data_IF_236804545188
#
_entry.id   IF_236804545188
#
_cell.length_a   1.000
_cell.length_b   1.000
_cell.length_c   1.000
_cell.angle_alpha   90.00
_cell.angle_beta   90.00
_cell.angle_gamma   90.00
#
_symmetry.space_group_name_H-M   'P 1'
#
loop_
_entity.id
_entity.type
_entity.pdbx_description
1 polymer ?
#
# COMPACT_ATOMS: atom_id res chain seq x y z
N UNK A 1 1.03 20.82 -22.46
CA UNK A 1 -0.28 21.55 -23.35
C UNK A 1 -0.34 21.16 -24.76
N UNK A 2 0.36 20.30 -25.43
CA UNK A 2 0.07 19.83 -26.85
C UNK A 2 -1.15 18.55 -26.82
N UNK A 3 -1.02 17.90 -25.58
CA UNK A 3 -1.87 16.42 -25.31
C UNK A 3 -2.92 17.01 -25.02
N UNK A 4 -3.41 17.76 -24.55
CA UNK A 4 -4.63 18.23 -24.43
C UNK A 4 -5.38 19.12 -25.18
N UNK A 5 -4.86 20.11 -25.80
CA UNK A 5 -5.42 20.34 -27.16
C UNK A 5 -5.52 19.15 -28.32
N UNK A 6 -5.04 18.46 -28.59
CA UNK A 6 -4.84 16.91 -29.17
C UNK A 6 -5.66 16.63 -29.04
N UNK A 7 -6.17 15.86 -27.77
CA UNK A 7 -7.87 15.53 -26.79
C UNK A 7 -8.80 16.12 -27.32
N UNK A 8 -9.06 17.78 -27.19
CA UNK A 8 -9.93 18.75 -27.61
C UNK A 8 -10.23 18.64 -29.22
N UNK A 9 -8.94 18.57 -29.93
CA UNK A 9 -8.84 18.81 -31.08
C UNK A 9 -9.93 17.04 -31.90
N UNK A 10 -9.28 15.87 -31.42
CA UNK A 10 -9.74 14.82 -31.60
C UNK A 10 -11.43 14.39 -31.21
N UNK A 11 -11.97 15.15 -29.92
CA UNK A 11 -13.12 14.85 -29.63
C UNK A 11 -13.59 16.18 -30.68
N UNK A 12 -13.37 16.66 -31.00
CA UNK A 12 -14.12 17.71 -32.12
C UNK A 12 -14.47 16.91 -33.43
N UNK A 13 -13.37 16.60 -33.79
CA UNK A 13 -13.48 16.15 -35.65
C UNK A 13 -14.71 14.70 -35.25
N UNK A 14 -14.96 13.85 -34.01
CA UNK A 14 -14.89 12.61 -33.89
C UNK A 14 -16.60 12.88 -33.23
N UNK A 15 -17.44 13.87 -33.06
CA UNK A 15 -18.11 14.57 -32.55
C UNK A 15 -18.50 13.88 -30.99
N UNK A 16 -17.81 13.74 -30.63
CA UNK A 16 -17.28 13.35 -29.06
C UNK A 16 -18.05 14.17 -28.06
N UNK A 17 -18.36 13.56 -26.86
CA UNK A 17 -18.93 14.41 -25.81
C UNK A 17 -17.28 15.09 -25.32
N UNK A 18 -17.76 16.69 -24.75
CA UNK A 18 -16.74 17.29 -24.29
C UNK A 18 -15.85 16.62 -23.39
N UNK A 19 -14.66 16.56 -23.53
CA UNK A 19 -13.60 16.21 -22.25
C UNK A 19 -13.15 16.48 -20.97
N UNK A 20 -14.05 16.29 -20.07
CA UNK A 20 -14.12 17.11 -18.36
C UNK A 20 -13.02 16.99 -18.02
N UNK A 21 -12.13 17.62 -17.60
CA UNK A 21 -11.09 17.44 -16.44
C UNK A 21 -11.83 17.13 -15.20
N UNK A 22 -11.54 15.60 -14.34
CA UNK A 22 -12.09 15.33 -13.60
C UNK A 22 -11.17 15.48 -12.06
N UNK A 23 -9.96 15.71 -12.50
CA UNK A 23 -8.98 15.41 -11.49
C UNK A 23 -7.93 16.29 -11.64
N UNK A 24 -7.48 17.25 -10.89
CA UNK A 24 -5.73 18.34 -11.31
C UNK A 24 -5.04 17.37 -11.26
N UNK A 25 -4.20 16.73 -11.81
CA UNK A 25 -3.54 16.09 -11.84
C UNK A 25 -2.23 15.98 -13.10
N UNK A 26 -1.38 16.19 -12.95
CA UNK A 26 0.07 15.82 -14.20
C UNK A 26 1.56 15.26 -13.76
N UNK A 27 1.43 14.09 -15.04
CA UNK A 27 2.57 13.67 -14.69
C UNK A 27 3.54 13.98 -15.51
N UNK A 28 4.74 13.93 -14.66
CA UNK A 28 6.31 15.16 -15.15
C UNK A 28 7.07 13.97 -15.32
N UNK A 29 8.19 14.33 -16.33
CA UNK A 29 9.04 13.43 -16.92
C UNK A 29 10.23 13.51 -15.51
N UNK A 30 11.72 12.90 -15.73
CA UNK A 30 12.37 13.43 -15.19
C UNK A 30 13.50 14.86 -15.68
N UNK A 31 13.07 15.14 -17.06
CA UNK A 31 13.73 16.07 -17.73
C UNK A 31 12.55 17.66 -17.25
N UNK A 32 11.59 17.56 -16.87
CA UNK A 32 10.51 18.20 -16.42
C UNK A 32 10.93 18.82 -15.02
N UNK A 33 11.31 18.74 -14.20
CA UNK A 33 11.51 18.86 -12.70
C UNK A 33 13.11 18.57 -12.67
N UNK A 34 13.27 18.94 -11.36
CA UNK A 34 14.21 19.09 -10.45
C UNK A 34 14.00 18.70 -8.79
N UNK A 35 14.53 17.56 -8.47
CA UNK A 35 14.22 17.29 -6.92
C UNK A 35 15.69 17.08 -6.29
N UNK A 36 15.61 18.33 -5.26
CA UNK A 36 16.59 18.06 -4.36
C UNK A 36 15.93 17.65 -3.16
N UNK A 37 16.49 16.43 -3.04
CA UNK A 37 16.22 15.46 -1.31
C UNK A 37 16.62 16.59 -0.46
N UNK A 38 18.17 16.84 0.27
CA UNK A 38 18.45 17.26 1.48
C UNK A 38 17.79 18.52 1.21
N UNK A 39 17.03 19.94 0.73
CA UNK A 39 16.75 21.04 0.76
C UNK A 39 15.60 20.75 0.48
N UNK A 40 14.48 19.41 0.72
CA UNK A 40 13.52 19.03 0.24
C UNK A 40 12.69 20.08 -0.69
N UNK A 41 13.46 20.31 -1.56
CA UNK A 41 12.91 21.35 -2.76
C UNK A 41 12.60 20.61 -3.94
N UNK A 42 11.37 21.00 -4.84
CA UNK A 42 11.08 20.41 -5.75
C UNK A 42 10.81 21.73 -6.90
N UNK A 43 11.61 21.63 -7.70
CA UNK A 43 11.61 22.96 -8.84
C UNK A 43 11.03 22.08 -10.01
N UNK A 44 9.75 22.70 -10.63
CA UNK A 44 8.69 21.78 -11.70
C UNK A 44 9.56 23.09 -12.89
N UNK A 45 9.39 22.39 -13.70
CA UNK A 45 9.27 23.38 -14.99
C UNK A 45 8.26 22.96 -15.59
N UNK A 46 7.30 24.89 -15.46
CA UNK A 46 6.26 25.16 -16.29
C UNK A 46 6.53 25.75 -18.22
N UNK A 47 5.81 25.58 -18.96
CA UNK A 47 5.61 25.77 -19.68
C UNK A 47 5.80 27.72 -19.81
N UNK A 48 6.66 27.97 -21.24
CA UNK A 48 6.92 29.32 -21.23
C UNK A 48 8.21 29.90 -20.57
N UNK A 49 8.91 28.57 -19.78
CA UNK A 49 10.21 29.24 -19.20
C UNK A 49 10.53 28.85 -17.75
N UNK A 50 8.75 29.40 -17.23
CA UNK A 50 8.67 29.86 -15.76
C UNK A 50 8.79 28.40 -15.26
N UNK A 51 9.21 28.56 -13.79
CA UNK A 51 9.37 27.84 -12.92
C UNK A 51 8.99 27.87 -11.48
N UNK A 52 8.56 26.88 -11.30
CA UNK A 52 7.49 26.74 -9.83
C UNK A 52 8.66 26.00 -8.98
N UNK A 53 9.33 26.72 -7.56
CA UNK A 53 9.65 25.85 -6.44
C UNK A 53 8.58 26.00 -5.12
N UNK A 54 9.02 24.24 -5.26
CA UNK A 54 7.76 23.80 -3.90
C UNK A 54 8.69 22.89 -2.94
N UNK A 55 8.44 23.74 -1.45
CA UNK A 55 8.67 22.64 -0.41
C UNK A 55 8.48 21.74 -0.27
N UNK A 56 8.74 20.21 -0.30
CA UNK A 56 7.93 18.69 0.47
C UNK A 56 7.80 19.03 2.41
N UNK A 57 6.55 19.27 2.62
CA UNK A 57 6.37 19.05 3.78
C UNK A 57 6.55 17.19 4.40
N UNK A 58 7.99 16.65 4.43
CA UNK A 58 8.15 15.31 4.78
C UNK A 58 9.02 15.55 5.79
N UNK A 59 9.10 14.26 6.64
CA UNK A 59 10.04 13.79 7.75
C UNK A 59 11.75 13.56 7.13
N UNK A 60 12.52 13.79 7.63
CA UNK A 60 14.47 13.54 7.32
C UNK A 60 14.15 12.02 7.11
N UNK A 61 13.43 10.99 8.09
CA UNK A 61 13.42 9.71 7.92
C UNK A 61 12.81 9.03 6.73
N UNK A 62 12.10 9.92 6.36
CA UNK A 62 11.33 9.72 4.78
C UNK A 62 11.93 9.70 3.71
N UNK A 63 13.08 10.69 3.74
CA UNK A 63 13.78 11.48 2.69
C UNK A 63 15.03 10.21 2.28
N UNK A 64 15.56 9.92 3.70
CA UNK A 64 16.93 9.25 3.89
C UNK A 64 16.43 7.60 3.17
N UNK A 65 15.15 7.57 3.83
CA UNK A 65 15.51 6.22 2.69
C UNK A 65 15.15 6.04 1.01
N UNK A 66 15.10 6.94 0.59
CA UNK A 66 15.12 7.37 -0.99
C UNK A 66 16.50 7.99 -1.57
N UNK A 67 17.25 8.19 -0.56
CA UNK A 67 18.68 9.24 -1.07
C UNK A 67 19.33 8.28 -1.81
N UNK A 68 19.71 7.02 -1.58
CA UNK A 68 20.35 5.35 -2.49
C UNK A 68 19.16 5.28 -3.94
N UNK A 69 17.89 6.19 -4.17
CA UNK A 69 17.31 5.38 -5.41
C UNK A 69 17.57 6.85 -6.10
N UNK A 70 17.53 6.15 -7.45
CA UNK A 70 17.16 7.19 -8.18
C UNK A 70 15.40 7.62 -8.81
N UNK A 71 15.15 8.58 -9.03
CA UNK A 71 14.03 9.32 -9.48
C UNK A 71 14.06 9.38 -10.71
N UNK A 72 12.62 8.86 -11.41
CA UNK A 72 12.27 8.41 -13.01
C UNK A 72 11.24 9.54 -13.59
N UNK A 73 10.51 9.09 -12.48
CA UNK A 73 8.84 10.06 -12.88
C UNK A 73 8.09 11.02 -11.57
N UNK A 74 7.65 11.62 -11.59
CA UNK A 74 6.45 12.49 -10.89
C UNK A 74 5.24 12.66 -11.38
N UNK A 75 4.24 12.40 -10.38
CA UNK A 75 2.95 13.03 -10.30
C UNK A 75 2.22 14.15 -9.48
N UNK A 76 1.69 15.43 -9.75
CA UNK A 76 1.69 16.38 -9.02
C UNK A 76 0.03 16.27 -9.06
N UNK A 77 -0.23 16.42 -7.99
CA UNK A 77 -2.27 16.35 -7.60
C UNK A 77 -2.36 17.31 -6.95
N UNK A 78 -3.58 18.64 -7.29
CA UNK A 78 -4.22 19.12 -6.19
C UNK A 78 -5.40 18.81 -5.77
N UNK A 79 -5.68 18.46 -4.61
CA UNK A 79 -6.68 18.10 -3.90
C UNK A 79 -6.64 19.11 -2.27
N UNK A 80 -8.46 19.59 -2.44
CA UNK A 80 -8.55 20.05 -1.65
C UNK A 80 -7.67 21.55 -1.40
N UNK A 81 -7.29 22.31 -2.05
CA UNK A 81 -6.24 23.06 -2.40
C UNK A 81 -4.68 22.93 -1.72
N UNK A 82 -4.91 21.57 -1.43
CA UNK A 82 -3.36 20.88 -1.16
C UNK A 82 -2.75 20.54 -2.32
N UNK A 83 -1.40 20.89 -2.12
CA UNK A 83 -0.89 20.27 -3.66
C UNK A 83 0.15 18.67 -3.24
N UNK A 84 0.03 17.47 -3.64
CA UNK A 84 0.32 16.71 -3.13
C UNK A 84 0.93 15.79 -4.86
N UNK A 85 2.86 15.48 -4.07
CA UNK A 85 3.46 15.15 -4.96
C UNK A 85 3.82 13.72 -4.84
N UNK A 86 3.58 12.68 -6.11
CA UNK A 86 4.28 11.80 -6.04
C UNK A 86 5.25 11.42 -6.86
N UNK A 87 6.59 11.01 -6.06
CA UNK A 87 7.65 10.98 -7.11
C UNK A 87 7.87 9.08 -7.14
N UNK A 88 8.25 8.99 -8.28
CA UNK A 88 8.73 7.62 -8.39
C UNK A 88 10.36 7.22 -8.75
N UNK A 89 10.56 6.38 -7.75
CA UNK A 89 11.96 5.66 -7.42
C UNK A 89 11.97 4.65 -7.76
N UNK A 90 13.52 4.64 -8.76
CA UNK A 90 14.14 3.22 -9.38
C UNK A 90 15.45 3.04 -8.58
N UNK A 91 15.44 1.60 -8.32
CA UNK A 91 16.98 1.16 -7.65
C UNK A 91 17.19 -0.41 -8.14
N UNK A 92 18.14 -0.07 -8.50
CA UNK A 92 18.77 -1.66 -9.29
C UNK A 92 19.35 -2.41 -7.66
N UNK A 93 19.05 -3.25 -7.60
CA UNK A 93 18.93 -4.69 -6.57
C UNK A 93 20.09 -5.54 -6.54
N UNK A 94 21.46 -5.64 -6.14
CA UNK A 94 22.46 -7.25 -6.46
C UNK A 94 21.41 -8.09 -6.31
N UNK A 95 20.94 -9.04 -6.17
CA UNK A 95 20.66 -10.04 -6.02
C UNK A 95 21.67 -11.27 -4.91
N UNK A 96 21.66 -11.24 -3.88
CA UNK A 96 22.56 -11.71 -2.75
C UNK A 96 22.03 -13.53 -2.69
N UNK A 97 22.62 -14.31 -2.63
CA UNK A 97 22.75 -15.70 -2.42
C UNK A 97 21.95 -15.93 -0.66
N UNK A 98 20.54 -16.44 -0.84
CA UNK A 98 20.21 -16.67 0.34
C UNK A 98 20.64 -17.73 1.19
N UNK A 99 21.01 -17.23 2.72
CA UNK A 99 21.45 -18.23 3.82
C UNK A 99 20.23 -18.65 4.42
N UNK A 100 19.47 -18.25 4.61
CA UNK A 100 17.95 -18.44 5.55
C UNK A 100 16.73 -18.66 4.90
N UNK A 101 15.84 -19.02 5.76
CA UNK A 101 14.58 -19.18 5.24
C UNK A 101 13.79 -18.39 6.29
N UNK A 102 12.67 -17.69 6.06
CA UNK A 102 11.99 -16.88 7.25
C UNK A 102 10.07 -17.33 6.62
N UNK A 103 10.11 -18.54 7.49
CA UNK A 103 8.37 -18.83 7.45
C UNK A 103 7.68 -17.69 7.77
N UNK A 104 6.52 -17.53 6.97
CA UNK A 104 4.97 -16.60 7.56
C UNK A 104 4.31 -17.67 7.87
N UNK A 105 3.63 -17.85 9.30
CA UNK A 105 2.52 -18.18 9.60
C UNK A 105 1.56 -17.65 10.44
N UNK A 106 -0.06 -17.55 9.35
CA UNK A 106 -0.59 -16.74 9.50
C UNK A 106 -2.08 -17.17 10.22
N UNK A 107 -2.53 -17.20 11.29
CA UNK A 107 -3.39 -17.50 12.37
C UNK A 107 -3.90 -15.94 12.68
N UNK A 108 -5.12 -16.42 13.06
CA UNK A 108 -6.52 -15.40 13.40
C UNK A 108 -5.79 -14.60 14.22
N UNK A 109 -5.45 -14.74 15.49
CA UNK A 109 -5.18 -14.12 16.64
C UNK A 109 -3.63 -14.04 16.69
N UNK A 110 -2.77 -14.71 15.72
CA UNK A 110 -1.27 -14.40 15.67
C UNK A 110 -0.42 -14.30 14.60
N UNK A 111 0.43 -13.93 14.15
CA UNK A 111 1.29 -13.58 13.11
C UNK A 111 2.71 -14.88 13.61
N UNK A 112 2.98 -15.63 13.59
CA UNK A 112 4.34 -16.70 13.20
C UNK A 112 5.07 -16.19 12.77
N UNK A 113 6.74 -15.73 12.58
CA UNK A 113 7.37 -15.60 11.65
C UNK A 113 8.61 -16.50 12.63
N UNK A 114 9.26 -17.55 11.95
CA UNK A 114 10.09 -18.32 12.56
C UNK A 114 11.18 -18.38 10.88
N UNK A 115 12.29 -18.31 11.74
CA UNK A 115 14.12 -18.16 11.04
C UNK A 115 14.44 -19.54 10.86
N UNK A 116 14.76 -19.66 9.76
CA UNK A 116 15.65 -21.45 9.48
C UNK A 116 16.75 -21.02 9.43
N UNK A 117 18.01 -21.89 9.60
CA UNK A 117 18.57 -22.10 8.24
C UNK A 117 18.58 -23.07 7.14
N UNK A 118 19.39 -22.93 5.62
CA UNK A 118 18.97 -23.73 4.74
C UNK A 118 19.24 -25.25 5.22
N UNK A 119 19.13 -25.97 6.19
CA UNK A 119 19.67 -26.82 7.01
C UNK A 119 18.35 -27.36 7.76
N UNK A 120 18.12 -26.31 7.92
CA UNK A 120 16.40 -26.89 8.68
C UNK A 120 16.77 -26.52 10.22
N UNK A 121 17.63 -25.97 11.00
CA UNK A 121 17.47 -25.42 12.21
C UNK A 121 16.86 -24.10 12.24
N UNK A 122 15.78 -24.38 13.44
CA UNK A 122 15.43 -22.92 13.45
C UNK A 122 16.57 -22.06 14.98
N UNK A 123 16.48 -21.03 14.25
CA UNK A 123 17.61 -19.95 14.55
C UNK A 123 16.72 -19.00 15.01
N UNK A 124 15.41 -18.82 15.15
CA UNK A 124 14.30 -17.39 15.80
C UNK A 124 12.98 -17.85 15.25
N UNK A 125 12.19 -17.43 16.32
CA UNK A 125 10.85 -17.56 16.18
C UNK A 125 10.39 -16.06 16.83
N UNK A 126 9.18 -15.21 16.06
CA UNK A 126 8.57 -14.27 16.35
C UNK A 126 7.13 -13.96 16.47
N UNK A 127 6.28 -13.71 17.61
CA UNK A 127 4.84 -13.91 17.33
C UNK A 127 4.31 -12.26 17.57
N UNK A 128 3.14 -11.95 16.35
CA UNK A 128 2.87 -10.77 16.62
C UNK A 128 1.16 -11.22 16.70
N UNK A 129 0.63 -10.75 17.95
CA UNK A 129 -0.94 -10.54 18.28
C UNK A 129 -1.52 -9.93 17.28
N UNK A 130 -2.53 -9.81 16.53
CA UNK A 130 -3.30 -9.56 15.33
C UNK A 130 -4.21 -8.58 16.00
N UNK A 131 -4.69 -7.23 15.58
CA UNK A 131 -5.45 -6.09 15.69
C UNK A 131 -7.08 -6.73 16.03
N UNK A 132 -6.96 -7.83 15.65
CA UNK A 132 -8.26 -8.82 15.55
C UNK A 132 -9.55 -8.27 16.26
N UNK A 133 -9.11 -8.27 17.89
CA UNK A 133 -10.62 -7.79 18.71
C UNK A 133 -10.86 -6.30 18.43
N UNK A 134 -10.09 -5.18 18.14
CA UNK A 134 -10.27 -4.04 17.87
C UNK A 134 -11.16 -3.98 16.35
N UNK A 135 -11.05 -4.88 15.32
CA UNK A 135 -11.78 -5.04 14.30
C UNK A 135 -12.79 -5.37 14.32
N UNK A 136 -13.67 -6.53 15.40
CA UNK A 136 -14.27 -7.18 15.60
C UNK A 136 -15.71 -5.81 16.28
N UNK A 137 -14.90 -5.29 17.27
CA UNK A 137 -15.34 -4.52 17.62
C UNK A 137 -16.01 -3.45 16.88
N UNK A 138 -15.66 -3.08 16.21
CA UNK A 138 -16.09 -2.29 14.63
C UNK A 138 -17.23 -2.89 13.85
N UNK A 139 -16.66 -4.08 13.63
CA UNK A 139 -17.72 -5.09 12.88
C UNK A 139 -18.87 -5.10 13.62
N UNK A 140 -18.75 -5.39 14.65
CA UNK A 140 -19.83 -5.80 15.58
C UNK A 140 -21.02 -4.37 15.76
N UNK A 141 -20.67 -3.31 15.60
CA UNK A 141 -20.94 -1.85 15.56
C UNK A 141 -21.58 -2.02 14.43
N UNK A 142 -20.98 -2.48 13.28
CA UNK A 142 -21.94 -2.14 12.07
C UNK A 142 -22.99 -2.82 11.79
N UNK A 143 -23.08 -3.84 12.73
CA UNK A 143 -24.01 -5.05 12.52
C UNK A 143 -24.85 -4.36 13.29
N UNK A 144 -24.67 -3.94 14.72
CA UNK A 144 -25.53 -3.16 15.46
C UNK A 144 -26.64 -2.32 14.51
N UNK A 145 -25.82 -1.52 14.11
CA UNK A 145 -26.61 -0.34 12.88
C UNK A 145 -27.64 -0.61 11.69
N UNK A 146 -26.83 -1.90 11.25
CA UNK A 146 -27.62 -2.29 10.19
C UNK A 146 -28.82 -3.32 10.81
N UNK A 147 -28.42 -3.98 11.80
CA UNK A 147 -30.10 -4.21 12.84
C UNK A 147 -30.74 -3.87 12.70
N UNK A 148 -30.36 -2.20 13.80
CA UNK A 148 -31.45 -1.23 13.97
C UNK A 148 -32.12 -0.67 12.74
N UNK A 149 -31.28 -0.59 11.40
CA UNK A 149 -31.63 0.48 10.43
C UNK A 149 -31.88 -0.89 9.07
N UNK A 150 -32.35 -2.06 9.53
CA UNK A 150 -32.13 -3.01 8.41
C UNK A 150 -32.87 -2.61 6.69
N UNK A 151 -33.43 -2.00 6.96
CA UNK A 151 -34.19 -1.63 5.06
C UNK A 151 -33.53 0.14 5.15
N UNK A 152 -33.27 0.53 6.07
CA UNK A 152 -33.06 2.01 5.42
C UNK A 152 -31.50 2.75 5.95
N UNK A 153 -30.67 2.07 6.49
CA UNK A 153 -29.38 2.32 6.64
C UNK A 153 -28.56 2.87 5.49
N UNK A 154 -28.89 2.73 4.32
CA UNK A 154 -28.53 2.91 2.77
C UNK A 154 -28.74 4.37 2.64
N UNK A 155 -30.00 4.36 2.71
CA UNK A 155 -30.77 5.77 2.47
C UNK A 155 -30.19 6.80 3.22
N UNK A 156 -30.11 6.64 4.49
CA UNK A 156 -30.10 7.79 5.50
C UNK A 156 -28.76 8.10 5.39
N UNK A 157 -28.15 9.23 5.23
CA UNK A 157 -27.02 9.80 5.38
C UNK A 157 -26.31 9.82 6.51
N UNK A 158 -26.75 10.06 7.89
CA UNK A 158 -25.95 9.67 8.80
C UNK A 158 -25.57 8.23 9.36
N UNK A 159 -26.58 7.45 9.27
CA UNK A 159 -26.41 6.01 9.28
C UNK A 159 -25.39 5.49 8.59
N UNK A 160 -25.63 5.77 7.26
CA UNK A 160 -24.25 5.50 6.13
C UNK A 160 -22.94 5.99 6.18
N UNK A 161 -23.11 7.49 7.03
CA UNK A 161 -21.77 8.01 7.26
C UNK A 161 -21.02 6.76 8.62
N UNK A 162 -22.04 6.73 9.76
CA UNK A 162 -21.46 6.08 10.69
C UNK A 162 -21.31 4.70 10.73
N UNK A 163 -21.70 3.80 9.54
CA UNK A 163 -21.16 3.02 8.84
C UNK A 163 -19.64 2.97 8.02
N UNK A 164 -19.75 3.74 7.43
CA UNK A 164 -18.97 4.13 6.69
C UNK A 164 -17.40 4.86 7.20
N UNK A 165 -17.61 5.09 8.54
CA UNK A 165 -16.28 5.69 9.84
C UNK A 165 -15.84 4.73 10.65
N UNK A 166 -16.81 3.34 10.48
CA UNK A 166 -16.52 2.19 11.12
C UNK A 166 -15.75 1.79 10.09
N UNK A 167 -15.67 1.46 9.16
CA UNK A 167 -15.27 0.67 7.90
C UNK A 167 -13.97 1.18 7.34
N UNK A 168 -13.79 2.34 7.00
CA UNK A 168 -12.78 3.09 7.05
C UNK A 168 -11.58 3.42 8.59
N UNK A 169 -12.34 2.74 9.51
CA UNK A 169 -11.02 2.44 10.88
C UNK A 169 -11.03 1.17 10.63
N UNK A 170 -11.86 0.00 10.62
CA UNK A 170 -11.09 -1.31 9.96
C UNK A 170 -10.34 -1.32 8.99
N UNK A 171 -10.22 -0.71 7.69
CA UNK A 171 -9.28 -0.78 6.55
C UNK A 171 -8.09 0.07 7.07
N UNK A 172 -8.07 1.29 8.25
CA UNK A 172 -6.71 2.06 8.48
C UNK A 172 -6.37 1.59 9.68
N UNK A 173 -6.69 0.54 10.83
CA UNK A 173 -6.27 -0.50 11.85
C UNK A 173 -5.94 -1.34 10.80
N UNK A 174 -6.05 -2.35 9.55
CA UNK A 174 -5.65 -3.60 8.91
C UNK A 174 -4.45 -3.11 8.30
N UNK A 175 -4.71 -1.85 7.93
CA UNK A 175 -3.57 -1.41 6.78
C UNK A 175 -1.96 -1.21 7.28
N UNK A 176 -2.36 -0.26 8.92
CA UNK A 176 -1.02 0.04 9.54
C UNK A 176 -0.52 -1.32 10.23
N UNK A 177 -1.22 -2.32 10.27
CA UNK A 177 -0.58 -3.63 10.87
C UNK A 177 0.27 -4.04 10.23
N UNK A 178 -0.72 -4.09 8.85
CA UNK A 178 0.41 -5.01 7.56
C UNK A 178 1.65 -4.08 7.36
N UNK A 179 1.48 -2.72 7.24
CA UNK A 179 2.85 -2.51 7.21
C UNK A 179 3.90 -2.39 8.14
N UNK A 180 3.78 -2.64 9.30
CA UNK A 180 4.29 -2.93 10.75
C UNK A 180 4.89 -4.26 10.61
N UNK A 181 3.89 -5.40 10.17
CA UNK A 181 4.14 -6.48 9.51
C UNK A 181 5.27 -6.69 8.53
N UNK A 182 4.76 -6.16 7.19
CA UNK A 182 5.82 -5.88 6.14
C UNK A 182 7.31 -5.45 6.54
N UNK A 183 7.38 -4.82 7.12
CA UNK A 183 8.94 -4.10 7.39
C UNK A 183 9.48 -5.06 8.68
N UNK A 184 8.54 -5.43 9.32
CA UNK A 184 9.74 -6.34 10.34
C UNK A 184 9.86 -7.66 9.61
N UNK A 185 8.99 -8.11 8.85
CA UNK A 185 9.50 -9.45 7.86
C UNK A 185 10.71 -8.61 6.39
N UNK A 186 10.60 -7.49 6.29
CA UNK A 186 11.99 -7.10 5.40
C UNK A 186 13.01 -6.84 6.21
N UNK A 187 13.00 -6.74 7.51
CA UNK A 187 13.64 -6.45 8.32
C UNK A 187 14.46 -7.70 8.65
N UNK A 188 13.78 -8.90 8.93
CA UNK A 188 14.45 -9.95 9.03
C UNK A 188 15.03 -10.41 8.07
N UNK A 189 14.75 -10.29 7.02
CA UNK A 189 15.14 -11.19 5.56
C UNK A 189 16.01 -10.30 5.04
N UNK A 190 16.23 -9.40 5.41
CA UNK A 190 17.28 -8.34 5.00
C UNK A 190 18.64 -8.53 5.90
N UNK A 191 18.36 -8.51 7.34
CA UNK A 191 19.89 -9.17 8.65
C UNK A 191 20.17 -10.18 7.95
N UNK A 192 19.25 -11.37 7.83
CA UNK A 192 19.69 -12.61 7.84
C UNK A 192 19.99 -13.29 6.49
N UNK A 193 19.44 -12.18 5.28
CA UNK A 193 19.63 -13.01 4.08
C UNK A 193 18.98 -13.82 3.82
N UNK A 194 17.57 -13.74 4.04
CA UNK A 194 16.80 -15.09 4.09
C UNK A 194 15.37 -15.02 2.22
N UNK A 195 15.35 -16.00 1.97
CA UNK A 195 14.26 -16.25 1.25
C UNK A 195 12.74 -16.21 2.21
N UNK A 196 11.79 -15.42 2.39
CA UNK A 196 10.66 -15.35 2.94
C UNK A 196 9.35 -16.38 2.10
N UNK A 197 8.91 -17.44 3.42
CA UNK A 197 8.14 -18.19 2.47
C UNK A 197 7.07 -17.57 3.39
N UNK A 198 5.62 -17.78 2.36
CA UNK A 198 4.57 -16.93 2.66
C UNK A 198 3.33 -18.38 2.84
N UNK A 199 2.71 -19.35 3.67
CA UNK A 199 1.74 -20.11 3.73
C UNK A 199 0.87 -19.89 2.69
N UNK A 200 0.29 -20.47 2.17
CA UNK A 200 -0.95 -20.53 0.81
C UNK A 200 -2.06 -20.60 2.03
N UNK A 201 -2.56 -19.55 2.14
CA UNK A 201 -4.14 -19.22 2.97
C UNK A 201 -5.38 -20.02 2.22
N UNK A 202 -5.22 -20.15 0.53
CA UNK A 202 -6.54 -20.65 -0.36
C UNK A 202 -6.99 -21.46 0.08
N UNK A 203 -6.91 -22.45 1.20
CA UNK A 203 -7.50 -23.94 1.65
C UNK A 203 -8.12 -23.07 3.11
N UNK A 204 -8.06 -22.12 3.93
CA UNK A 204 -8.83 -21.74 4.83
C UNK A 204 -10.63 -21.54 5.09
N UNK A 205 -11.26 -21.25 3.85
CA UNK A 205 -12.38 -20.74 3.65
C UNK A 205 -12.88 -22.36 3.64
N UNK A 206 -12.14 -23.57 3.86
CA UNK A 206 -12.79 -25.35 3.68
C UNK A 206 -13.04 -25.62 4.77
N UNK A 207 -12.18 -25.17 6.13
CA UNK A 207 -11.48 -25.71 7.35
C UNK A 207 -12.76 -24.68 8.37
N UNK A 208 -13.81 -23.97 7.97
CA UNK A 208 -14.39 -23.12 8.75
C UNK A 208 -15.79 -24.01 8.96
N UNK A 209 -15.30 -24.87 9.73
CA UNK A 209 -17.00 -26.13 10.38
C UNK A 209 -17.32 -25.80 11.23
N UNK A 210 -18.29 -25.27 11.57
CA UNK A 210 -18.95 -24.25 12.66
C UNK A 210 -19.90 -23.93 12.83
N UNK A 211 -21.31 -24.09 13.48
CA UNK A 211 -22.62 -23.94 12.98
C UNK A 211 -23.12 -22.26 13.15
N UNK A 212 -24.24 -22.36 13.24
CA UNK A 212 -25.26 -20.91 12.82
C UNK A 212 -24.91 -19.99 11.80
N UNK A 213 -25.92 -19.08 11.06
CA UNK A 213 -25.49 -18.51 9.89
C UNK A 213 -24.69 -17.19 10.26
N UNK A 214 -24.55 -16.86 11.81
CA UNK A 214 -23.90 -16.15 12.15
C UNK A 214 -22.71 -16.06 12.49
N UNK A 215 -21.85 -17.22 12.57
CA UNK A 215 -19.99 -17.73 12.97
C UNK A 215 -20.28 -17.72 11.66
N UNK A 216 -20.57 -18.31 10.27
CA UNK A 216 -20.36 -18.36 9.22
C UNK A 216 -20.13 -17.21 8.31
N UNK A 217 -20.96 -16.17 8.34
CA UNK A 217 -20.79 -14.47 8.65
C UNK A 217 -19.71 -13.91 9.09
N UNK A 218 -19.45 -14.11 10.32
CA UNK A 218 -18.52 -13.30 10.72
C UNK A 218 -16.95 -14.18 10.30
N UNK A 219 -17.31 -15.40 10.36
CA UNK A 219 -15.83 -15.78 9.77
C UNK A 219 -15.59 -15.61 8.20
N UNK A 220 -16.65 -16.00 7.66
CA UNK A 220 -15.98 -15.42 6.09
C UNK A 220 -15.99 -13.70 5.93
N UNK A 221 -16.40 -13.00 6.58
CA UNK A 221 -16.13 -11.22 6.81
C UNK A 221 -14.83 -11.82 7.27
N UNK A 222 -13.97 -12.42 8.39
CA UNK A 222 -13.09 -12.21 8.87
C UNK A 222 -12.14 -12.50 8.05
N UNK A 223 -11.86 -13.49 7.54
CA UNK A 223 -11.46 -13.68 6.61
C UNK A 223 -10.96 -13.27 5.06
N UNK A 224 -12.59 -12.46 4.93
CA UNK A 224 -12.12 -11.37 4.01
C UNK A 224 -10.97 -9.92 4.50
N UNK A 225 -11.18 -9.80 5.61
CA UNK A 225 -10.55 -9.15 6.28
C UNK A 225 -8.70 -9.52 6.89
N UNK A 226 -8.75 -10.52 6.97
CA UNK A 226 -7.26 -11.10 7.11
C UNK A 226 -6.59 -11.24 5.48
N UNK A 227 -7.37 -11.65 4.14
CA UNK A 227 -7.03 -11.59 2.57
C UNK A 227 -6.79 -10.28 2.39
N UNK A 228 -7.35 -8.83 3.08
CA UNK A 228 -7.09 -8.00 3.49
C UNK A 228 -5.82 -7.28 3.56
N UNK A 229 -5.44 -7.97 4.97
CA UNK A 229 -4.13 -8.10 5.80
C UNK A 229 -3.23 -8.45 4.89
N UNK A 230 -3.12 -9.56 4.67
CA UNK A 230 -2.63 -10.63 4.40
C UNK A 230 -2.19 -10.34 2.25
N UNK A 231 -3.58 -9.98 1.66
CA UNK A 231 -2.91 -9.63 0.50
C UNK A 231 -2.40 -8.17 0.50
N UNK A 232 -2.52 -7.52 1.55
CA UNK A 232 -1.79 -6.31 1.96
C UNK A 232 -0.53 -6.18 1.85
N UNK A 233 -0.34 -7.22 2.97
CA UNK A 233 1.17 -7.44 3.24
C UNK A 233 1.80 -8.39 1.80
N UNK A 234 0.83 -9.06 1.07
CA UNK A 234 1.32 -9.57 -0.54
C UNK A 234 1.76 -8.63 -1.60
N UNK A 235 0.41 -7.52 -1.28
CA UNK A 235 0.54 -6.02 -2.38
C UNK A 235 1.57 -5.35 -1.72
N UNK A 236 2.45 -5.04 -0.80
CA UNK A 236 3.19 -4.07 -0.25
C UNK A 236 4.49 -5.02 -0.28
N UNK A 237 4.50 -6.41 -0.37
CA UNK A 237 5.62 -7.45 -1.00
C UNK A 237 5.68 -7.42 -2.15
N UNK A 238 4.57 -7.23 -3.19
CA UNK A 238 4.75 -7.57 -4.33
C UNK A 238 4.11 -6.04 -5.07
N UNK A 239 4.68 -5.38 -5.69
CA UNK A 239 4.01 -4.15 -6.84
C UNK A 239 3.22 -3.18 -6.40
N UNK A 240 3.47 -2.49 -5.83
CA UNK A 240 2.59 -0.83 -5.94
C UNK A 240 2.15 -0.19 -4.57
N UNK A 241 2.49 -0.71 -3.30
CA UNK A 241 2.33 -0.12 -2.05
C UNK A 241 3.35 0.48 -1.73
N UNK A 242 3.32 2.00 -1.47
CA UNK A 242 4.42 2.52 -1.17
C UNK A 242 4.87 2.08 -0.02
N UNK A 243 5.99 2.12 0.40
CA UNK A 243 6.87 2.38 1.77
C UNK A 243 8.19 1.37 2.04
N UNK A 244 7.51 -0.31 1.59
CA UNK A 244 8.38 -0.41 1.71
C UNK A 244 9.76 -1.38 1.09
N UNK A 245 10.89 -2.07 1.93
CA UNK A 245 12.14 -2.35 1.46
C UNK A 245 12.01 -3.34 0.18
N UNK A 246 12.01 -2.38 -1.06
CA UNK A 246 11.49 -3.57 -2.31
C UNK A 246 12.95 -3.75 -2.69
N UNK A 247 13.85 -3.50 -2.21
CA UNK A 247 15.43 -4.45 -2.44
C UNK A 247 15.38 -5.72 -1.91
N UNK A 248 14.94 -6.39 -0.62
CA UNK A 248 14.97 -7.02 -0.12
C UNK A 248 13.68 -8.30 -0.57
N UNK A 249 12.72 -7.79 -1.18
CA UNK A 249 11.61 -8.13 -1.88
C UNK A 249 11.77 -9.47 -2.99
N UNK A 250 12.25 -8.41 -4.22
CA UNK A 250 12.60 -9.28 -5.42
C UNK A 250 13.60 -10.17 -4.90
N UNK A 251 14.48 -10.15 -4.15
CA UNK A 251 15.07 -11.76 -3.78
C UNK A 251 14.17 -12.92 -3.31
N UNK A 252 12.88 -12.32 -3.10
CA UNK A 252 12.29 -13.40 -1.99
C UNK A 252 11.26 -14.52 -3.07
N UNK A 253 10.78 -13.40 -4.72
CA UNK A 253 9.88 -14.48 -4.82
C UNK A 253 10.11 -15.20 -6.37
N UNK A 254 11.86 -15.33 -6.70
CA UNK A 254 12.52 -15.59 -7.70
C UNK A 254 12.02 -15.10 -8.69
N UNK A 255 11.60 -13.73 -8.72
CA UNK A 255 11.15 -13.26 -9.75
C UNK A 255 12.41 -11.79 -10.50
N UNK A 256 13.10 -12.29 -12.15
CA UNK A 256 14.22 -12.15 -12.36
C UNK A 256 14.43 -10.45 -12.54
N UNK A 257 13.33 -9.29 -11.54
CA UNK A 257 13.13 -8.19 -11.89
C UNK A 257 14.70 -7.49 -11.13
N UNK A 258 15.48 -6.72 -11.80
CA UNK A 258 16.76 -6.48 -11.38
C UNK A 258 16.47 -5.09 -11.24
N UNK A 259 14.88 -4.34 -10.91
CA UNK A 259 14.98 -2.98 -10.39
C UNK A 259 13.59 -3.29 -10.08
N UNK A 260 14.12 -2.47 -8.58
CA UNK A 260 13.10 -1.88 -7.75
C UNK A 260 12.28 -0.76 -7.98
N UNK A 261 10.64 -0.82 -7.87
CA UNK A 261 10.35 0.58 -8.61
C UNK A 261 9.36 0.80 -6.77
N UNK A 262 9.39 2.12 -6.47
CA UNK A 262 8.97 2.40 -4.94
C UNK A 262 8.19 4.18 -5.52
N UNK A 263 6.55 4.25 -4.97
CA UNK A 263 6.07 5.26 -5.43
C UNK A 263 6.06 6.08 -3.83
N UNK A 264 6.41 7.43 -3.57
CA UNK A 264 6.26 8.28 -2.56
C UNK A 264 5.72 9.25 -2.81
N UNK A 265 4.28 9.28 -1.91
CA UNK A 265 3.67 10.77 -1.86
C UNK A 265 4.17 11.51 -0.47
N UNK A 266 3.91 12.88 -1.19
CA UNK A 266 4.76 13.66 -0.65
C UNK A 266 3.75 15.02 -0.27
N UNK A 267 3.33 15.77 0.55
CA UNK A 267 2.46 16.69 0.37
C UNK A 267 3.69 18.25 0.19
N UNK A 268 2.76 18.74 -0.59
CA UNK A 268 3.62 20.22 -0.31
C UNK A 268 3.58 22.02 -0.44
N UNK A 269 4.44 22.63 -0.31
CA UNK A 269 3.55 24.03 0.04
C UNK A 269 4.48 24.93 -1.14
#
# INVERSE_FOLDING_TARGET
MLIAKAVVKACKRNNGRKPVLRKLSARLDRYDYKLNLDDRTLILKLHGGKEVKLKLLTSTERVEKFRAWSNYELSVTVKDGNVFVSVYFRKVVELRKPRTIVTVDVNLDNITLAIFTLGGKLLKVKRYKTPLRKILTHRIWIERIQRKYSKSWRFIRGVRRAIEKHGEKIRSIAWDYAHKIGDSIAELASRYSSIVVLENLNHLRSRVNGGSSFNKKLSLWFYRGIRLMIGGVAGLIGVGGGECRIPALLHILKQPATTAVAANLFKAC
#
